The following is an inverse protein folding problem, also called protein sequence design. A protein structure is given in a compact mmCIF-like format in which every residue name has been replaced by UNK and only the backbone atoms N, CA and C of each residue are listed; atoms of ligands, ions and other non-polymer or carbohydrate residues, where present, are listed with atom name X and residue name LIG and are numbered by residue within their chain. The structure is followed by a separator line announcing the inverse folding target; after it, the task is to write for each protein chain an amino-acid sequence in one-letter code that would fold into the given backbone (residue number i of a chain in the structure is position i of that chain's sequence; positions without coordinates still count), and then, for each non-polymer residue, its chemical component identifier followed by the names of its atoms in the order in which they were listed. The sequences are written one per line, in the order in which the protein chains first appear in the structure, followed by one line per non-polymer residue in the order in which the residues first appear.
data_IF_688955022541
#
_entry.id   IF_688955022541
#
_cell.length_a   1.000
_cell.length_b   1.000
_cell.length_c   1.000
_cell.angle_alpha   90.00
_cell.angle_beta   90.00
_cell.angle_gamma   90.00
#
_symmetry.space_group_name_H-M   'P 1'
#
loop_
_entity.id
_entity.type
_entity.pdbx_description
1 polymer ?
#
# COMPACT_ATOMS: atom_id res chain seq x y z
N UNK A 1 -7.28 -5.43 6.74
CA UNK A 1 -6.26 -4.47 5.59
C UNK A 1 -5.88 -3.35 6.17
N UNK A 2 -4.23 -2.95 5.74
CA UNK A 2 -3.35 -2.19 6.16
C UNK A 2 -1.73 -2.13 5.43
N UNK A 3 -1.56 -0.94 5.62
CA UNK A 3 -0.08 -0.46 5.22
C UNK A 3 0.90 -1.08 6.19
N UNK A 4 1.33 -2.80 5.58
CA UNK A 4 2.01 -3.67 6.12
C UNK A 4 3.50 -3.06 5.70
N UNK A 5 4.09 -2.35 4.48
CA UNK A 5 5.75 -1.91 4.15
C UNK A 5 6.52 -2.47 3.63
N UNK A 6 7.12 -4.09 4.58
CA UNK A 6 8.31 -4.98 4.94
C UNK A 6 7.98 -5.67 3.12
N UNK A 7 9.13 -5.94 3.02
CA UNK A 7 9.21 -6.90 1.96
C UNK A 7 9.22 -8.36 2.33
N UNK A 8 9.21 -9.01 1.83
CA UNK A 8 8.90 -10.83 1.84
C UNK A 8 10.02 -11.20 1.48
N UNK A 9 10.54 -11.37 0.04
CA UNK A 9 12.00 -11.61 -0.45
C UNK A 9 12.01 -10.27 -1.41
N UNK A 10 13.75 -10.27 -1.53
CA UNK A 10 14.54 -8.98 -2.01
C UNK A 10 14.08 -8.92 -3.29
N UNK A 11 13.52 -9.78 -4.17
CA UNK A 11 12.84 -9.66 -5.46
C UNK A 11 11.54 -8.87 -5.79
N UNK A 12 11.33 -8.99 -4.70
CA UNK A 12 9.99 -7.47 -4.94
C UNK A 12 11.08 -5.93 -4.27
N UNK A 13 12.28 -5.51 -4.71
CA UNK A 13 12.79 -4.54 -4.78
C UNK A 13 13.47 -4.54 -5.91
N UNK A 14 13.89 -3.32 -6.29
CA UNK A 14 14.56 -3.02 -7.27
C UNK A 14 15.18 -1.58 -6.91
N UNK A 15 16.57 -1.69 -6.90
CA UNK A 15 17.21 -0.14 -6.67
C UNK A 15 17.24 0.33 -5.24
N UNK A 16 18.20 1.40 -4.59
CA UNK A 16 18.41 1.55 -3.99
C UNK A 16 19.27 0.59 -3.10
N UNK A 17 19.70 0.47 -1.45
CA UNK A 17 20.02 -0.03 -0.81
C UNK A 17 19.40 -1.44 -0.59
N UNK A 18 20.41 -2.32 0.00
CA UNK A 18 20.30 -4.05 0.15
C UNK A 18 18.77 -4.07 1.53
N UNK A 19 17.86 -4.87 1.55
CA UNK A 19 16.68 -4.58 2.07
C UNK A 19 17.29 -5.24 3.49
N UNK A 20 16.29 -4.70 4.83
CA UNK A 20 17.18 -5.02 5.81
C UNK A 20 16.78 -6.92 5.82
N UNK A 21 17.47 -7.76 6.11
CA UNK A 21 17.25 -9.45 6.03
C UNK A 21 16.64 -9.48 7.11
N UNK A 22 16.77 -8.48 8.49
CA UNK A 22 15.79 -8.81 9.66
C UNK A 22 14.47 -9.00 9.42
N UNK A 23 14.47 -7.92 9.41
CA UNK A 23 12.47 -7.26 9.17
C UNK A 23 11.92 -7.74 8.23
N UNK A 24 12.47 -8.43 6.32
CA UNK A 24 11.61 -9.31 6.21
C UNK A 24 11.35 -10.66 6.85
N UNK A 25 12.81 -11.11 7.56
CA UNK A 25 12.10 -12.56 8.55
C UNK A 25 11.56 -12.26 9.57
N UNK A 26 11.48 -11.55 9.97
CA UNK A 26 10.23 -11.02 10.82
C UNK A 26 8.75 -11.02 10.69
N UNK A 27 8.95 -10.53 9.09
CA UNK A 27 7.76 -10.28 8.51
C UNK A 27 6.88 -11.58 8.33
N UNK A 28 7.70 -12.10 7.27
CA UNK A 28 7.62 -13.82 7.14
C UNK A 28 7.38 -14.61 8.11
N UNK A 29 7.64 -14.18 9.10
CA UNK A 29 7.46 -15.28 10.49
C UNK A 29 6.16 -15.49 10.87
N UNK A 30 5.96 -13.41 11.01
CA UNK A 30 4.73 -13.18 11.28
C UNK A 30 3.00 -13.77 10.30
N UNK A 31 3.72 -13.47 8.92
CA UNK A 31 2.26 -13.85 7.66
C UNK A 31 2.60 -15.96 8.34
N UNK A 32 3.58 -16.64 8.72
CA UNK A 32 3.43 -18.06 8.98
C UNK A 32 2.62 -18.80 9.99
N UNK A 33 3.12 -17.42 11.13
CA UNK A 33 2.62 -17.46 12.66
C UNK A 33 0.94 -16.99 12.32
N UNK A 34 0.80 -16.48 11.48
CA UNK A 34 -0.98 -15.99 11.30
C UNK A 34 -1.55 -17.04 10.69
N UNK A 35 -0.54 -17.87 9.97
CA UNK A 35 -1.77 -18.93 8.62
C UNK A 35 -2.36 -18.09 7.69
N UNK A 36 -1.46 -17.00 7.36
CA UNK A 36 -1.58 -16.28 6.19
C UNK A 36 -0.98 -16.28 4.98
N UNK A 37 -2.02 -16.47 4.34
CA UNK A 37 -1.20 -16.66 2.30
C UNK A 37 -1.35 -15.68 1.37
N UNK A 38 -0.22 -15.43 0.87
CA UNK A 38 -0.21 -14.49 -0.09
C UNK A 38 -0.47 -14.84 -1.77
N UNK A 39 -1.79 -15.00 -1.84
CA UNK A 39 -2.39 -15.46 -3.04
C UNK A 39 -1.60 -15.19 -4.29
N UNK A 40 -1.00 -14.04 -4.48
CA UNK A 40 -0.12 -12.90 -5.20
C UNK A 40 -0.91 -12.21 -6.24
N UNK A 41 -0.78 -12.20 -7.33
CA UNK A 41 -1.50 -11.17 -7.88
C UNK A 41 -1.29 -11.06 -9.93
N UNK A 42 -1.92 -10.32 -10.36
CA UNK A 42 -2.07 -10.03 -11.69
C UNK A 42 -1.33 -8.72 -11.84
N UNK A 43 -0.78 -8.59 -12.87
CA UNK A 43 -0.57 -7.07 -13.51
C UNK A 43 0.80 -6.47 -12.72
N UNK A 44 1.01 -5.31 -12.48
CA UNK A 44 2.29 -4.82 -11.84
C UNK A 44 3.12 -5.68 -11.12
N UNK A 45 3.98 -6.03 -11.44
CA UNK A 45 5.01 -6.36 -10.06
C UNK A 45 5.37 -5.62 -8.87
N UNK A 46 5.51 -4.02 -9.14
CA UNK A 46 5.90 -2.68 -8.50
C UNK A 46 4.71 -2.16 -8.11
N UNK A 47 4.40 -1.83 -7.06
CA UNK A 47 3.17 -0.86 -6.42
C UNK A 47 3.80 0.19 -5.81
N UNK A 48 4.72 0.67 -5.42
CA UNK A 48 5.43 1.93 -5.58
C UNK A 48 6.70 1.98 -5.89
N UNK A 49 6.90 3.42 -6.65
CA UNK A 49 7.75 3.39 -6.98
C UNK A 49 8.62 5.16 -6.81
N UNK A 50 9.93 5.65 -6.29
CA UNK A 50 10.21 7.05 -6.15
C UNK A 50 11.07 7.53 -7.59
N UNK A 51 10.84 7.01 -8.23
CA UNK A 51 11.65 6.83 -10.08
C UNK A 51 13.31 5.81 -9.66
N UNK A 52 13.73 5.78 -8.85
CA UNK A 52 15.19 5.04 -8.10
C UNK A 52 15.15 3.72 -7.78
N UNK A 53 13.92 3.93 -7.21
CA UNK A 53 13.75 2.44 -6.28
C UNK A 53 12.06 2.00 -6.58
N UNK A 54 12.03 1.11 -6.77
CA UNK A 54 10.61 0.32 -7.04
C UNK A 54 10.72 -0.85 -5.82
N UNK A 55 9.28 -0.50 -5.16
CA UNK A 55 8.66 -1.98 -4.37
C UNK A 55 7.34 -2.42 -4.57
N UNK A 56 6.97 -3.22 -3.99
CA UNK A 56 5.54 -4.31 -3.78
C UNK A 56 5.48 -3.82 -2.41
N UNK A 57 4.56 -3.14 -1.99
CA UNK A 57 4.16 -2.82 -1.01
C UNK A 57 2.32 -3.02 -0.40
N UNK A 58 1.84 -3.09 -1.56
CA UNK A 58 0.43 -3.52 -1.32
C UNK A 58 0.09 -5.20 -1.42
N UNK A 59 0.04 -5.91 -0.84
CA UNK A 59 -0.48 -7.26 -0.52
C UNK A 59 -1.60 -7.46 0.17
N UNK A 60 -2.27 -8.86 -0.11
CA UNK A 60 -3.88 -9.13 -0.03
C UNK A 60 -3.62 -10.45 0.78
N UNK A 61 -3.47 -10.56 2.18
CA UNK A 61 -3.09 -11.47 3.43
C UNK A 61 -4.45 -12.16 3.64
N UNK A 62 -4.40 -13.41 3.56
CA UNK A 62 -5.85 -14.31 3.46
C UNK A 62 -5.66 -15.39 4.29
N UNK A 63 -6.14 -15.88 5.25
CA UNK A 63 -6.37 -17.40 6.15
C UNK A 63 -7.09 -18.26 4.79
N UNK A 64 -6.69 -19.74 4.89
CA UNK A 64 -7.31 -20.57 4.20
C UNK A 64 -8.62 -20.75 3.88
N UNK A 65 -9.74 -19.94 5.38
CA UNK A 65 -11.08 -20.16 5.11
C UNK A 65 -11.24 -18.90 3.95
N UNK A 66 -10.84 -17.76 3.75
CA UNK A 66 -10.83 -17.04 3.18
C UNK A 66 -10.81 -17.24 1.62
N UNK A 67 -9.58 -18.18 1.50
CA UNK A 67 -9.24 -18.72 0.14
C UNK A 67 -10.48 -19.88 -0.58
N UNK A 68 -10.92 -20.46 0.60
CA UNK A 68 -11.89 -21.67 0.07
C UNK A 68 -13.46 -20.84 -0.27
N UNK A 69 -13.18 -20.02 0.13
CA UNK A 69 -14.96 -18.88 0.19
C UNK A 69 -14.42 -18.33 -0.89
N UNK A 70 -13.36 -18.18 -1.16
CA UNK A 70 -13.35 -16.68 -2.63
C UNK A 70 -12.52 -18.07 -3.74
N UNK A 71 -13.57 -18.79 -4.21
CA UNK A 71 -12.79 -19.70 -4.77
C UNK A 71 -11.81 -19.07 -6.16
N UNK A 72 -11.69 -18.06 -6.15
CA UNK A 72 -10.79 -16.99 -7.21
C UNK A 72 -10.50 -15.77 -6.55
N UNK A 73 -9.35 -15.83 -6.07
CA UNK A 73 -8.85 -14.11 -5.59
C UNK A 73 -8.27 -13.53 -6.75
N UNK A 74 -8.88 -12.69 -7.39
CA UNK A 74 -7.80 -11.87 -8.59
C UNK A 74 -7.52 -10.46 -7.60
N UNK A 75 -6.17 -10.81 -7.68
CA UNK A 75 -5.17 -8.88 -6.85
C UNK A 75 -5.18 -8.67 -8.22
N UNK A 76 -5.93 -7.31 -8.74
CA UNK A 76 -5.11 -7.00 -10.02
C UNK A 76 -4.40 -5.55 -9.59
N UNK A 77 -3.19 -5.67 -9.69
CA UNK A 77 -2.42 -4.39 -9.56
C UNK A 77 -2.31 -3.62 -10.59
N UNK A 78 -2.88 -1.91 -10.28
CA UNK A 78 -2.67 -1.07 -11.67
C UNK A 78 -1.46 -1.01 -12.17
N UNK A 79 -1.45 -0.85 -13.44
CA UNK A 79 -0.23 -0.16 -14.50
C UNK A 79 0.04 1.16 -13.56
N UNK A 80 1.13 1.66 -14.05
CA UNK A 80 1.20 2.96 -13.57
C UNK A 80 0.25 4.12 -14.53
N UNK A 81 -0.17 3.37 -16.22
CA UNK A 81 -0.90 4.39 -16.89
C UNK A 81 -1.82 4.62 -16.56
N UNK A 82 -2.67 3.85 -15.44
CA UNK A 82 -4.02 3.77 -14.65
C UNK A 82 -3.31 5.15 -13.83
N UNK A 83 -2.56 4.72 -12.72
CA UNK A 83 -2.43 6.00 -11.97
C UNK A 83 -1.91 7.50 -12.73
N UNK A 84 -1.67 7.48 -14.24
CA UNK A 84 -1.06 8.60 -14.95
C UNK A 84 -2.39 9.16 -15.14
N UNK A 85 -3.61 8.37 -15.51
CA UNK A 85 -4.71 8.84 -15.97
C UNK A 85 -5.37 8.95 -14.79
N UNK A 86 -5.07 8.46 -13.23
CA UNK A 86 -6.20 8.69 -12.11
C UNK A 86 -5.43 10.48 -11.91
N UNK A 87 -4.20 11.00 -12.18
CA UNK A 87 -2.99 11.74 -12.06
C UNK A 87 -4.14 12.78 -13.06
N UNK A 88 -4.71 12.49 -14.42
CA UNK A 88 -5.28 13.61 -15.30
C UNK A 88 -6.98 13.55 -14.99
N UNK A 89 -7.54 12.54 -15.12
CA UNK A 89 -8.87 12.49 -14.59
C UNK A 89 -9.16 12.83 -12.62
N UNK A 90 -8.41 12.83 -12.22
CA UNK A 90 -8.46 13.39 -10.67
C UNK A 90 -9.86 12.47 -10.03
N UNK A 91 -9.19 11.97 -8.97
CA UNK A 91 -10.34 10.91 -8.13
C UNK A 91 -11.29 11.99 -7.63
N UNK A 92 -12.54 12.04 -8.17
CA UNK A 92 -13.74 12.10 -7.57
C UNK A 92 -14.09 12.86 -6.58
N UNK A 93 -13.68 11.84 -5.92
CA UNK A 93 -13.83 11.41 -4.27
C UNK A 93 -12.62 12.59 -3.42
N UNK A 94 -11.55 13.17 -3.76
CA UNK A 94 -10.81 13.88 -3.21
C UNK A 94 -11.58 14.80 -2.82
N UNK A 95 -12.06 15.80 -3.44
CA UNK A 95 -12.80 17.33 -3.64
C UNK A 95 -13.36 17.04 -2.00
N UNK A 96 -14.23 15.87 -1.73
CA UNK A 96 -14.59 16.21 -0.17
C UNK A 96 -13.61 15.88 0.70
N UNK A 97 -12.74 15.01 0.91
CA UNK A 97 -11.56 15.18 1.89
C UNK A 97 -11.08 16.17 1.58
N UNK A 98 -10.18 17.18 0.82
CA UNK A 98 -9.64 18.20 0.26
C UNK A 98 -10.73 19.42 0.64
N UNK A 99 -11.67 19.30 0.96
CA UNK A 99 -12.79 20.20 0.99
C UNK A 99 -12.88 20.17 2.73
N UNK A 100 -13.06 19.18 3.04
CA UNK A 100 -13.02 18.63 4.77
C UNK A 100 -11.16 19.16 5.65
N UNK A 101 -10.75 18.94 4.85
CA UNK A 101 -9.07 18.70 5.31
C UNK A 101 -9.02 20.52 5.81
N UNK A 102 -9.81 21.53 4.57
CA UNK A 102 -9.51 22.66 4.54
C UNK A 102 -10.94 23.26 5.35
N UNK A 103 -12.07 22.99 5.92
CA UNK A 103 -12.85 23.40 7.04
C UNK A 103 -11.80 23.23 8.10
N UNK A 104 -10.85 21.98 8.53
CA UNK A 104 -10.03 21.58 9.95
C UNK A 104 -9.05 22.92 9.95
N UNK A 105 -8.94 22.82 8.71
CA UNK A 105 -7.46 24.13 9.24
C UNK A 105 -7.90 25.60 9.13
N UNK A 106 -9.46 25.62 9.03
CA UNK A 106 -9.99 27.31 9.51
C UNK A 106 -10.53 27.16 10.89
N UNK A 107 -10.43 25.69 11.19
CA UNK A 107 -11.12 26.18 12.86
C UNK A 107 -9.76 26.05 14.12
N UNK A 108 -8.94 25.88 13.47
CA UNK A 108 -7.71 25.74 13.89
C UNK A 108 -6.50 26.88 14.25
N UNK A 109 -7.33 27.97 13.48
CA UNK A 109 -6.56 29.45 13.58
C UNK A 109 -7.03 30.42 14.18
N UNK A 110 -7.73 30.05 15.56
CA UNK A 110 -8.12 31.45 16.76
C UNK A 110 -7.98 30.41 17.98
N UNK A 111 -6.06 30.81 18.44
CA UNK A 111 -6.04 30.88 18.85
C UNK A 111 -4.62 30.97 19.52
N UNK A 112 -4.40 32.24 19.40
CA UNK A 112 -3.10 33.14 19.46
C UNK A 112 -3.22 33.43 21.29
N UNK A 113 -2.91 32.71 22.41
CA UNK A 113 -2.34 33.43 23.18
C UNK A 113 -1.20 34.62 23.51
N UNK A 114 -2.10 35.97 23.22
CA UNK A 114 -1.15 36.94 23.60
C UNK A 114 -0.94 37.19 25.44
N UNK A 115 0.38 37.04 25.57
CA UNK A 115 1.43 37.56 26.73
C UNK A 115 0.56 37.02 28.75
#
# INVERSE_FOLDING_TARGET
MGDFNPLISGDERIGGNAPNPISMSDFSQCIQNSSLIDDGFVGSKYTWTNGKLSQRLDRVLCDQLCLDTFLVLNVCHLAKTASIKWMQDGDKSTSFFHAWVKQRRRKKGYCRYFD
#
